data_IF_284755320571
#
_entry.id   IF_284755320571
#
_cell.length_a   1.000
_cell.length_b   1.000
_cell.length_c   1.000
_cell.angle_alpha   90.00
_cell.angle_beta   90.00
_cell.angle_gamma   90.00
#
_symmetry.space_group_name_H-M   'P 1'
#
loop_
_entity.id
_entity.type
_entity.pdbx_description
1 polymer ?
#
# COMPACT_ATOMS: atom_id res chain seq x y z
N UNK A 1 -17.24 27.14 27.82
CA UNK A 1 -16.14 26.43 27.43
C UNK A 1 -16.63 25.23 26.58
N UNK A 2 -16.10 25.97 25.22
CA UNK A 2 -16.22 25.36 23.99
C UNK A 2 -15.36 24.43 23.75
N UNK A 3 -15.57 23.45 23.36
CA UNK A 3 -14.66 21.82 23.42
C UNK A 3 -14.49 22.49 21.95
N UNK A 4 -13.54 22.55 21.52
CA UNK A 4 -12.61 22.03 20.26
C UNK A 4 -12.62 21.18 20.03
N UNK A 5 -13.36 20.41 19.14
CA UNK A 5 -13.86 19.08 18.06
C UNK A 5 -12.13 19.14 17.75
N UNK A 6 -11.25 18.10 18.30
CA UNK A 6 -10.59 17.63 17.18
C UNK A 6 -10.63 17.71 16.24
N UNK A 7 -9.51 18.13 15.40
CA UNK A 7 -9.39 17.85 13.93
C UNK A 7 -8.69 16.83 13.76
N UNK A 8 -9.63 15.98 13.14
CA UNK A 8 -8.58 14.22 13.07
C UNK A 8 -7.89 14.41 11.73
N UNK A 9 -6.41 14.47 12.27
CA UNK A 9 -5.14 14.35 11.64
C UNK A 9 -5.54 13.04 10.82
N UNK A 10 -6.09 13.25 9.52
CA UNK A 10 -5.76 12.01 8.95
C UNK A 10 -4.27 11.98 8.50
N UNK A 11 -3.80 10.35 8.28
CA UNK A 11 -2.58 10.13 8.23
C UNK A 11 -2.13 9.07 7.13
N UNK A 12 -1.90 9.31 6.21
CA UNK A 12 -1.59 8.42 5.00
C UNK A 12 -1.19 6.84 5.24
N UNK A 13 -0.36 6.80 6.23
CA UNK A 13 -0.54 5.32 7.30
C UNK A 13 -0.84 5.34 8.16
N UNK A 14 -1.46 4.75 9.57
CA UNK A 14 -1.51 4.95 10.44
C UNK A 14 -1.81 3.22 11.06
N UNK A 15 -0.82 2.70 12.59
CA UNK A 15 -0.60 1.64 12.30
C UNK A 15 -0.87 1.68 13.56
N UNK A 16 -1.74 0.90 14.72
CA UNK A 16 -1.81 0.60 16.15
C UNK A 16 -1.84 -0.86 16.79
N UNK A 17 -0.73 -0.90 17.45
CA UNK A 17 -0.76 -2.66 17.85
C UNK A 17 -0.26 -3.37 17.03
N UNK A 18 -0.11 -3.45 15.61
CA UNK A 18 -0.07 -4.69 14.77
C UNK A 18 0.73 -5.94 15.24
N UNK A 19 -0.08 -6.68 15.03
CA UNK A 19 1.06 -7.81 15.98
C UNK A 19 0.90 -9.03 14.33
N UNK A 20 1.83 -9.36 13.94
CA UNK A 20 1.67 -10.85 12.89
C UNK A 20 2.14 -11.82 13.77
N UNK A 21 1.55 -12.93 13.77
CA UNK A 21 2.55 -14.54 14.33
C UNK A 21 2.10 -15.48 13.47
N UNK A 22 3.26 -16.23 13.05
CA UNK A 22 3.05 -17.75 12.18
C UNK A 22 3.72 -18.16 13.07
N UNK A 23 2.47 -19.53 13.12
CA UNK A 23 2.68 -20.73 14.31
C UNK A 23 3.40 -20.68 15.47
N UNK A 24 3.13 -19.46 16.36
CA UNK A 24 3.58 -19.19 16.72
C UNK A 24 4.62 -18.21 17.53
N UNK A 25 5.19 -18.00 16.38
CA UNK A 25 6.29 -16.71 15.89
C UNK A 25 5.35 -15.68 16.10
N UNK A 26 5.97 -14.52 16.58
CA UNK A 26 6.00 -13.24 16.07
C UNK A 26 6.95 -12.63 15.11
N UNK A 27 5.77 -12.26 14.17
CA UNK A 27 7.67 -11.49 13.37
C UNK A 27 6.95 -10.04 12.70
N UNK A 28 6.26 -9.48 13.40
CA UNK A 28 5.60 -8.08 13.18
C UNK A 28 5.18 -7.63 14.71
N UNK A 29 5.46 -6.84 14.83
CA UNK A 29 5.49 -6.27 16.52
C UNK A 29 5.73 -4.41 16.21
N UNK A 30 4.39 -3.70 15.81
CA UNK A 30 5.41 -2.57 15.81
C UNK A 30 3.76 -1.93 16.64
N UNK A 31 3.91 -1.41 18.06
CA UNK A 31 3.15 -0.91 18.71
C UNK A 31 2.71 0.48 18.24
N UNK A 32 3.16 1.74 17.37
CA UNK A 32 2.42 2.50 16.89
C UNK A 32 3.72 3.06 15.42
N UNK A 33 3.44 3.27 14.79
CA UNK A 33 3.85 3.98 13.61
C UNK A 33 2.56 4.95 12.51
N UNK A 34 3.21 6.34 12.69
CA UNK A 34 2.50 6.72 11.71
C UNK A 34 3.33 7.59 10.26
N UNK A 35 2.68 7.86 9.55
CA UNK A 35 3.61 8.27 7.71
C UNK A 35 2.41 9.11 7.50
N UNK A 36 2.62 10.69 7.31
CA UNK A 36 2.37 11.77 6.70
C UNK A 36 2.04 11.76 5.33
N UNK A 37 0.91 12.40 4.67
CA UNK A 37 0.96 12.61 3.30
C UNK A 37 2.55 13.17 2.95
N UNK A 38 2.76 12.86 1.57
CA UNK A 38 3.89 13.48 1.58
C UNK A 38 5.52 12.92 1.97
N UNK A 39 5.52 12.16 2.88
CA UNK A 39 6.68 11.70 3.40
C UNK A 39 7.02 10.52 3.08
N UNK A 40 8.64 10.22 3.49
CA UNK A 40 9.54 9.67 2.41
C UNK A 40 9.34 8.82 4.14
N UNK A 41 9.44 7.23 3.85
CA UNK A 41 9.61 6.65 5.25
C UNK A 41 9.79 5.04 4.18
N UNK A 42 10.57 4.61 5.38
CA UNK A 42 11.61 2.90 5.04
C UNK A 42 11.67 2.45 6.20
N UNK A 43 11.61 0.99 6.09
CA UNK A 43 11.73 0.05 6.83
C UNK A 43 12.89 -0.21 7.24
N UNK A 44 14.25 -0.58 7.95
CA UNK A 44 15.31 -1.10 8.14
C UNK A 44 15.35 -1.84 9.27
N UNK A 45 16.21 -2.65 8.62
CA UNK A 45 16.56 -3.91 9.81
C UNK A 45 16.79 -4.98 9.14
N UNK A 46 17.95 -6.34 9.52
CA UNK A 46 17.86 -7.45 8.86
C UNK A 46 16.95 -8.33 8.10
N UNK A 47 17.41 -9.39 7.56
CA UNK A 47 16.45 -10.40 7.12
C UNK A 47 15.50 -10.94 8.03
N UNK A 48 14.27 -11.43 8.00
CA UNK A 48 13.63 -11.96 9.44
C UNK A 48 12.67 -10.58 10.20
N UNK A 49 13.57 -9.55 10.14
CA UNK A 49 12.90 -8.71 11.01
C UNK A 49 11.60 -7.93 10.67
N UNK A 50 10.69 -8.55 9.73
CA UNK A 50 9.23 -8.13 9.46
C UNK A 50 8.93 -7.25 8.38
N UNK A 51 9.78 -6.68 7.64
CA UNK A 51 9.41 -5.52 7.04
C UNK A 51 8.55 -6.52 5.62
N UNK A 52 9.07 -7.16 5.02
CA UNK A 52 8.09 -7.49 4.06
C UNK A 52 6.58 -8.17 4.56
N UNK A 53 6.47 -8.75 5.56
CA UNK A 53 5.45 -8.93 6.40
C UNK A 53 4.51 -8.09 6.66
N UNK A 54 4.74 -6.75 6.60
CA UNK A 54 4.32 -5.26 7.28
C UNK A 54 3.70 -5.08 5.70
N UNK A 55 4.99 -4.75 4.89
CA UNK A 55 4.21 -4.26 3.51
C UNK A 55 3.18 -5.10 3.21
N UNK A 56 3.08 -6.38 3.13
CA UNK A 56 1.77 -7.61 2.71
C UNK A 56 0.58 -7.25 3.66
N UNK A 57 0.83 -6.70 4.98
CA UNK A 57 -0.41 -6.31 5.60
C UNK A 57 -1.09 -5.12 5.06
N UNK A 58 0.25 -4.09 5.26
CA UNK A 58 -0.49 -2.65 4.29
C UNK A 58 -0.97 -2.35 3.13
N UNK A 59 -0.25 -3.43 2.46
CA UNK A 59 -0.76 -4.05 0.35
C UNK A 59 -2.07 -5.04 0.60
N UNK A 60 -2.93 -5.13 1.38
CA UNK A 60 -3.90 -6.51 1.80
C UNK A 60 -3.87 -7.70 1.63
N UNK A 61 -2.09 -8.32 1.05
CA UNK A 61 -1.86 -9.49 0.73
C UNK A 61 -1.73 -10.19 1.95
N UNK A 62 -1.93 -10.11 3.04
CA UNK A 62 -1.79 -10.65 4.50
C UNK A 62 -2.49 -10.44 5.50
N UNK A 63 -3.69 -11.08 6.45
CA UNK A 63 -3.96 -10.30 7.09
C UNK A 63 -3.28 -10.28 8.87
N UNK A 64 -3.36 -8.85 9.36
CA UNK A 64 -2.49 -8.99 10.53
C UNK A 64 -3.25 -10.38 11.97
N UNK A 65 -2.49 -10.85 12.58
CA UNK A 65 -2.99 -11.57 13.53
C UNK A 65 -3.66 -10.37 14.83
N UNK A 66 -3.32 -9.77 15.04
CA UNK A 66 -4.44 -8.49 15.78
C UNK A 66 -3.66 -7.07 15.30
N UNK A 67 -4.41 -6.22 16.00
CA UNK A 67 -3.86 -4.89 15.80
C UNK A 67 -4.96 -4.29 14.52
N UNK A 68 -4.43 -3.01 14.16
CA UNK A 68 -5.10 -2.13 13.27
C UNK A 68 -3.89 -1.66 12.59
N UNK A 69 -4.32 -1.58 11.26
CA UNK A 69 -3.42 -0.58 10.21
C UNK A 69 -4.72 0.13 9.34
N UNK A 70 -4.22 1.07 8.71
CA UNK A 70 -5.12 2.13 8.10
C UNK A 70 -4.19 2.80 6.82
N UNK A 71 -4.53 2.92 5.74
CA UNK A 71 -4.29 3.32 4.33
C UNK A 71 -5.31 4.46 4.11
N UNK A 72 -4.90 6.21 4.66
CA UNK A 72 -5.87 7.20 4.04
C UNK A 72 -6.97 7.33 4.98
N UNK A 73 -6.87 6.90 6.01
CA UNK A 73 -8.18 6.48 7.38
C UNK A 73 -8.69 5.06 6.53
N UNK A 74 -8.77 4.64 5.85
CA UNK A 74 -9.07 3.08 5.73
C UNK A 74 -8.92 2.17 5.76
N UNK A 75 -9.61 1.02 6.93
CA UNK A 75 -8.82 -0.47 7.70
C UNK A 75 -8.28 -1.19 6.11
N UNK A 76 -7.00 -1.68 6.04
CA UNK A 76 -6.90 -2.22 5.56
C UNK A 76 -7.42 -4.13 5.30
N UNK A 77 -7.93 -4.58 6.83
CA UNK A 77 -8.72 -5.95 6.61
C UNK A 77 -10.21 -5.41 6.18
N UNK A 78 -10.83 -4.37 6.44
CA UNK A 78 -12.48 -4.30 6.31
C UNK A 78 -12.36 -3.53 5.08
N UNK A 79 -11.62 -2.40 4.51
CA UNK A 79 -11.85 -1.84 3.79
C UNK A 79 -11.50 -1.79 2.27
N UNK A 80 -10.59 -3.24 1.77
CA UNK A 80 -9.87 -3.37 1.00
C UNK A 80 -9.60 -3.36 -0.60
N UNK A 81 -10.91 -3.06 -0.73
CA UNK A 81 -11.28 -2.47 -2.15
C UNK A 81 -10.90 -0.79 -1.97
N UNK A 82 -11.37 -0.29 -1.24
CA UNK A 82 -10.79 1.40 -1.45
C UNK A 82 -9.35 1.88 -0.98
N UNK A 83 -8.66 0.85 -0.13
CA UNK A 83 -7.48 0.71 0.32
C UNK A 83 -6.29 0.82 -1.03
N UNK A 84 -6.76 -0.12 -2.32
CA UNK A 84 -6.29 -0.86 -2.92
C UNK A 84 -6.17 0.80 -4.04
N UNK A 85 -7.18 1.81 -3.97
CA UNK A 85 -7.18 2.78 -5.22
C UNK A 85 -6.37 3.84 -4.19
N UNK A 86 -5.57 3.16 -3.21
CA UNK A 86 -4.95 4.25 -2.64
C UNK A 86 -3.56 4.25 -2.17
N UNK A 87 -2.84 3.39 -3.11
CA UNK A 87 -1.17 2.69 -3.54
C UNK A 87 -1.00 2.37 -4.72
N UNK A 88 0.16 2.82 -5.14
CA UNK A 88 0.52 1.67 -6.46
C UNK A 88 1.76 1.02 -5.64
N UNK A 89 2.47 -0.12 -5.79
CA UNK A 89 3.12 -1.11 -5.54
C UNK A 89 4.29 -1.77 -6.57
N UNK A 90 5.44 -1.55 -6.32
CA UNK A 90 6.58 -2.12 -6.89
C UNK A 90 7.30 -3.67 -6.51
N UNK A 91 6.32 -4.88 -7.13
CA UNK A 91 7.52 -6.06 -6.52
C UNK A 91 8.39 -6.56 -6.23
N UNK A 92 9.21 -7.08 -5.37
CA UNK A 92 10.15 -7.52 -5.20
C UNK A 92 10.54 -8.51 -6.99
N UNK A 93 9.22 -9.55 -7.14
CA UNK A 93 9.41 -10.15 -9.00
C UNK A 93 8.62 -9.41 -9.59
N UNK A 94 9.34 -8.67 -10.64
CA UNK A 94 8.31 -8.13 -11.84
C UNK A 94 7.08 -9.17 -12.77
N UNK A 95 6.14 -8.60 -12.33
CA UNK A 95 4.82 -9.66 -13.14
C UNK A 95 4.40 -8.90 -14.38
N UNK A 96 5.65 -8.41 -15.25
CA UNK A 96 5.50 -8.54 -16.42
C UNK A 96 4.74 -9.52 -17.34
N UNK A 97 3.77 -8.98 -18.49
CA UNK A 97 3.55 -9.70 -19.50
C UNK A 97 4.44 -9.48 -20.79
N UNK A 98 5.28 -10.89 -20.46
CA UNK A 98 6.54 -10.89 -21.47
C UNK A 98 5.75 -11.27 -23.21
N UNK A 99 4.79 -11.69 -23.33
CA UNK A 99 4.17 -11.74 -24.51
C UNK A 99 3.90 -10.30 -24.83
N UNK A 100 3.71 -9.00 -24.00
CA UNK A 100 3.34 -7.63 -24.41
C UNK A 100 4.79 -6.91 -24.32
N UNK A 101 4.61 -5.82 -24.76
CA UNK A 101 6.04 -4.63 -25.22
C UNK A 101 5.93 -4.02 -23.63
N UNK A 102 6.81 -2.82 -23.66
CA UNK A 102 6.50 -2.05 -22.70
C UNK A 102 5.65 -1.30 -22.72
N UNK A 103 5.14 -0.86 -23.64
CA UNK A 103 3.91 0.10 -23.67
C UNK A 103 2.65 -0.57 -23.34
N UNK A 104 2.57 -1.81 -23.73
CA UNK A 104 1.30 -2.93 -23.61
C UNK A 104 0.86 -2.94 -21.90
N UNK A 105 2.73 -3.34 -21.19
CA UNK A 105 2.60 -3.69 -19.43
C UNK A 105 1.83 -2.57 -19.16
N UNK A 106 2.20 -1.49 -19.75
CA UNK A 106 2.08 0.12 -18.74
C UNK A 106 0.44 0.48 -18.90
N UNK A 107 -0.13 0.18 -20.59
CA UNK A 107 -1.50 0.40 -20.76
C UNK A 107 -2.36 -0.68 -19.84
N UNK A 108 -2.04 -1.63 -19.77
CA UNK A 108 -2.58 -3.21 -19.26
C UNK A 108 -2.87 -2.59 -17.68
N UNK A 109 -1.75 -1.86 -16.87
CA UNK A 109 -1.80 -2.02 -15.78
C UNK A 109 -2.30 -0.39 -15.39
N UNK A 110 -2.38 0.66 -16.01
CA UNK A 110 -3.37 1.74 -15.94
C UNK A 110 -4.67 1.56 -15.92
N UNK A 111 -4.99 0.38 -16.58
CA UNK A 111 -6.27 -0.18 -17.08
C UNK A 111 -6.62 -0.92 -15.97
N UNK A 112 -6.08 -1.64 -15.24
CA UNK A 112 -6.66 -2.32 -13.98
C UNK A 112 -6.95 -1.46 -12.91
N UNK A 113 -5.89 -0.56 -13.00
CA UNK A 113 -5.99 0.63 -11.75
C UNK A 113 -6.93 2.05 -11.97
N UNK A 114 -8.12 1.56 -12.79
CA UNK A 114 -9.09 2.02 -13.34
C UNK A 114 -8.46 3.41 -13.67
N UNK A 115 -7.48 4.53 -14.55
CA UNK A 115 -7.10 5.40 -14.41
C UNK A 115 -7.92 5.87 -16.04
N UNK A 116 -8.34 7.03 -15.87
CA UNK A 116 -8.88 7.78 -16.77
C UNK A 116 -8.23 8.05 -18.21
N UNK A 117 -8.35 7.74 -19.58
CA UNK A 117 -7.92 8.37 -20.87
C UNK A 117 -6.92 9.29 -20.82
N UNK A 118 -7.21 10.39 -20.04
CA UNK A 118 -6.53 11.40 -19.60
C UNK A 118 -5.39 11.45 -18.37
N UNK A 119 -5.88 10.75 -17.63
CA UNK A 119 -4.36 10.51 -17.09
C UNK A 119 -3.72 9.36 -17.45
N UNK A 120 -4.16 8.70 -18.12
CA UNK A 120 -3.32 7.72 -19.11
C UNK A 120 -1.79 8.38 -19.85
N UNK A 121 -2.13 9.75 -20.13
CA UNK A 121 -1.10 10.48 -20.86
C UNK A 121 -1.00 9.97 -22.80
N UNK A 122 -1.91 8.85 -23.01
CA UNK A 122 -1.36 8.25 -24.59
C UNK A 122 -1.68 8.90 -25.47
N UNK A 123 -1.82 10.44 -25.42
CA UNK A 123 -2.11 10.95 -26.43
C UNK A 123 -0.93 11.26 -27.44
N UNK A 124 0.48 10.86 -27.16
CA UNK A 124 1.92 11.47 -27.41
C UNK A 124 2.22 9.75 -27.60
N UNK A 125 1.75 8.63 -28.00
CA UNK A 125 2.97 7.66 -27.64
C UNK A 125 2.40 6.71 -28.79
N UNK A 126 1.73 7.10 -30.49
CA UNK A 126 1.67 6.58 -31.21
C UNK A 126 2.55 5.96 -31.67
N UNK A 127 3.85 5.46 -32.07
CA UNK A 127 4.90 4.71 -32.80
C UNK A 127 6.39 4.56 -31.70
N UNK A 128 6.01 3.38 -31.50
CA UNK A 128 7.53 2.07 -31.10
C UNK A 128 7.21 1.08 -31.08
N UNK A 129 6.90 0.46 -32.87
CA UNK A 129 6.81 -0.82 -32.80
C UNK A 129 8.59 -1.75 -32.39
#
# INVERSE_FOLDING_TARGET
>A
MTRISSVVVIKMIDISNLIKEYSGKRVVDIQNLQVGQGELFGFLGPNGAGKTTTIRILTTLTKPTSGKALINGFDVVSNTFQVKSEFGIVQQHLSLNKDLTILENLELHARLHHLTREARGTSGLRGAD
#
